data_IF_285724606911
#
_entry.id   IF_285724606911
#
_cell.length_a   1.000
_cell.length_b   1.000
_cell.length_c   1.000
_cell.angle_alpha   90.00
_cell.angle_beta   90.00
_cell.angle_gamma   90.00
#
_symmetry.space_group_name_H-M   'P 1'
#
loop_
_entity.id
_entity.type
_entity.pdbx_description
1 polymer ?
#
# COMPACT_ATOMS: atom_id res chain seq x y z
N UNK A 1 -8.35 38.84 -2.33
CA UNK A 1 -7.80 37.74 -1.81
C UNK A 1 -7.58 36.48 -2.64
N UNK A 2 -7.26 35.94 -3.70
CA UNK A 2 -7.66 34.95 -4.08
C UNK A 2 -7.00 33.86 -3.17
N UNK A 3 -7.56 32.68 -2.28
CA UNK A 3 -6.31 31.75 -1.51
C UNK A 3 -6.66 30.51 -2.35
N UNK A 4 -5.48 30.23 -3.25
CA UNK A 4 -5.52 29.49 -4.13
C UNK A 4 -5.47 27.98 -2.60
N UNK A 5 -6.23 26.85 -2.61
CA UNK A 5 -6.70 25.59 -2.45
C UNK A 5 -5.14 24.68 -2.20
N UNK A 6 -4.26 24.29 -1.80
CA UNK A 6 -3.37 23.79 -1.70
C UNK A 6 -3.56 22.25 -1.69
N UNK A 7 -3.98 21.22 -2.03
CA UNK A 7 -4.41 20.02 -2.43
C UNK A 7 -2.93 19.30 -2.18
N UNK A 8 -2.97 19.13 -0.67
CA UNK A 8 -1.68 18.04 -0.63
C UNK A 8 -1.36 17.15 -0.64
N UNK A 9 -1.54 16.64 -2.02
CA UNK A 9 -0.99 14.89 -2.66
C UNK A 9 -0.04 14.40 -1.82
N UNK A 10 0.06 14.28 -0.95
CA UNK A 10 1.48 13.31 -0.26
C UNK A 10 0.99 12.15 -1.15
N UNK A 11 2.01 12.46 -2.42
CA UNK A 11 2.32 10.73 -3.49
C UNK A 11 3.88 10.85 -2.02
N UNK A 12 3.84 9.62 -1.64
CA UNK A 12 5.00 8.47 -0.82
C UNK A 12 5.15 8.40 -2.40
N UNK A 13 6.35 9.37 -2.99
CA UNK A 13 7.11 8.45 -4.22
C UNK A 13 8.19 8.24 -2.89
N UNK A 14 7.76 6.48 -3.37
CA UNK A 14 9.44 6.05 -3.22
C UNK A 14 10.90 6.60 -3.91
N UNK A 15 11.62 6.85 -3.55
CA UNK A 15 12.45 7.57 -4.24
C UNK A 15 12.88 6.62 -5.53
N UNK A 16 13.32 7.17 -6.56
CA UNK A 16 13.09 6.38 -7.88
C UNK A 16 14.74 6.11 -7.64
N UNK A 17 15.42 6.35 -6.56
CA UNK A 17 17.22 6.07 -6.74
C UNK A 17 17.50 5.28 -5.59
N UNK A 18 16.70 4.82 -4.93
CA UNK A 18 17.02 3.48 -4.17
C UNK A 18 17.28 2.02 -4.44
N UNK A 19 17.54 2.22 -5.60
CA UNK A 19 17.58 0.88 -6.29
C UNK A 19 19.54 0.80 -5.96
N UNK A 20 19.83 1.45 -5.52
CA UNK A 20 21.59 0.84 -5.12
C UNK A 20 21.80 2.13 -3.97
N UNK A 21 21.90 2.06 -2.75
CA UNK A 21 22.31 3.18 -1.25
C UNK A 21 21.63 3.44 -0.64
N UNK A 22 21.45 2.16 0.27
CA UNK A 22 21.53 2.83 1.79
C UNK A 22 22.70 3.29 2.42
N UNK A 23 22.76 4.56 3.14
CA UNK A 23 23.90 5.36 4.09
C UNK A 23 23.67 4.51 5.30
N UNK A 24 25.27 3.52 5.51
CA UNK A 24 25.48 3.19 6.70
C UNK A 24 25.28 3.76 7.85
N UNK A 25 24.77 4.17 8.61
CA UNK A 25 24.84 4.45 10.09
C UNK A 25 23.95 3.34 11.18
N UNK A 26 24.46 2.95 11.61
CA UNK A 26 23.87 1.92 13.12
C UNK A 26 23.56 0.58 12.89
N UNK A 27 24.56 -0.05 12.85
CA UNK A 27 24.22 -1.87 12.70
C UNK A 27 23.32 -2.54 11.92
N UNK A 28 23.38 -1.86 10.80
CA UNK A 28 22.96 -2.78 9.59
C UNK A 28 23.94 -4.00 9.94
N UNK A 29 23.64 -5.13 10.15
CA UNK A 29 24.54 -6.39 10.30
C UNK A 29 24.22 -7.01 8.58
N UNK A 30 25.52 -6.70 8.08
CA UNK A 30 25.87 -7.66 6.85
C UNK A 30 25.65 -9.40 7.06
N UNK A 31 25.33 -9.16 5.89
CA UNK A 31 25.34 -10.81 5.44
C UNK A 31 24.58 -11.70 6.65
N UNK A 32 22.89 -11.22 7.12
CA UNK A 32 21.76 -11.94 7.18
C UNK A 32 21.98 -12.68 6.21
N UNK A 33 22.03 -14.35 6.11
CA UNK A 33 21.41 -15.14 5.26
C UNK A 33 19.59 -15.15 5.59
N UNK A 34 19.22 -15.02 4.46
CA UNK A 34 17.55 -14.96 4.74
C UNK A 34 17.65 -16.22 4.85
N UNK A 35 17.52 -17.15 5.45
CA UNK A 35 16.92 -18.82 5.60
C UNK A 35 16.16 -18.44 4.99
N UNK A 36 14.97 -19.27 3.85
CA UNK A 36 13.39 -19.40 3.38
C UNK A 36 13.32 -20.66 3.36
N UNK A 37 14.15 -21.78 4.17
CA UNK A 37 13.76 -23.39 4.10
C UNK A 37 13.84 -23.60 5.70
N UNK A 38 12.57 -23.74 5.98
CA UNK A 38 12.92 -24.48 7.67
C UNK A 38 12.28 -25.51 7.87
N UNK A 39 13.47 -26.73 8.27
CA UNK A 39 13.99 -28.02 8.58
C UNK A 39 12.83 -28.64 9.65
N UNK A 40 12.40 -29.60 9.98
CA UNK A 40 12.16 -30.25 10.62
C UNK A 40 13.59 -30.61 12.06
N UNK A 41 13.22 -31.46 12.88
CA UNK A 41 15.06 -32.02 13.75
C UNK A 41 15.28 -32.91 13.05
N UNK A 42 15.08 -33.25 12.07
CA UNK A 42 15.77 -34.52 11.21
C UNK A 42 16.51 -33.85 10.25
N UNK A 43 16.17 -32.89 9.70
CA UNK A 43 16.88 -31.70 8.77
C UNK A 43 16.28 -31.57 7.07
N UNK A 44 14.88 -32.12 7.15
CA UNK A 44 14.19 -31.97 6.11
C UNK A 44 13.31 -30.49 6.13
N UNK A 45 12.48 -30.45 4.91
CA UNK A 45 12.18 -29.46 4.61
C UNK A 45 10.63 -29.69 5.48
N UNK A 46 10.15 -28.69 6.19
CA UNK A 46 8.89 -28.52 6.95
C UNK A 46 8.32 -26.97 6.41
N UNK A 47 7.15 -27.29 6.08
CA UNK A 47 6.21 -26.38 5.95
C UNK A 47 5.59 -25.96 7.01
N UNK A 48 5.01 -26.76 7.99
CA UNK A 48 4.40 -26.26 9.20
C UNK A 48 5.45 -25.33 9.75
N UNK A 49 6.79 -25.47 9.59
CA UNK A 49 7.97 -24.46 10.53
C UNK A 49 7.90 -23.33 9.85
N UNK A 50 7.76 -23.46 8.85
CA UNK A 50 8.31 -22.70 7.70
C UNK A 50 7.03 -21.46 7.47
N UNK A 51 5.95 -21.86 7.81
CA UNK A 51 4.55 -20.96 7.89
C UNK A 51 4.65 -20.27 9.36
N UNK A 52 5.04 -20.91 10.55
CA UNK A 52 5.42 -20.60 11.54
C UNK A 52 6.35 -19.05 11.84
N UNK A 53 7.49 -19.46 10.92
CA UNK A 53 8.29 -18.69 11.02
C UNK A 53 8.37 -17.42 9.90
N UNK A 54 7.13 -17.35 9.07
CA UNK A 54 6.62 -16.37 8.17
C UNK A 54 5.80 -15.32 8.69
N UNK A 55 4.89 -16.06 9.50
CA UNK A 55 4.12 -15.40 11.25
C UNK A 55 4.91 -14.49 11.90
N UNK A 56 6.09 -15.15 12.34
CA UNK A 56 6.93 -14.49 13.37
C UNK A 56 7.14 -13.41 12.79
N UNK A 57 7.81 -13.26 11.09
CA UNK A 57 8.26 -11.99 10.36
C UNK A 57 6.80 -11.16 10.59
N UNK A 58 6.12 -11.21 10.10
CA UNK A 58 4.60 -10.56 9.89
C UNK A 58 4.40 -10.15 11.37
N UNK A 59 4.18 -10.97 12.53
CA UNK A 59 4.31 -9.72 13.79
C UNK A 59 5.28 -9.49 14.32
N UNK A 60 6.62 -9.59 13.96
CA UNK A 60 7.82 -8.74 14.40
C UNK A 60 7.55 -7.20 13.51
N UNK A 61 7.38 -7.20 12.27
CA UNK A 61 7.22 -6.65 11.70
C UNK A 61 6.05 -5.44 11.43
N UNK A 62 5.28 -5.22 12.00
CA UNK A 62 3.74 -5.27 11.89
C UNK A 62 3.16 -4.94 10.64
N UNK A 63 3.47 -6.15 10.16
CA UNK A 63 2.48 -6.03 8.88
C UNK A 63 1.05 -6.40 9.23
N UNK A 64 -0.13 -5.73 8.42
CA UNK A 64 -1.83 -6.03 8.49
C UNK A 64 -1.81 -7.49 8.09
N UNK A 65 -1.31 -7.30 6.67
CA UNK A 65 -1.83 -8.13 5.89
C UNK A 65 -0.47 -9.54 5.90
N UNK A 66 -0.68 -11.06 5.37
CA UNK A 66 0.61 -11.80 4.52
C UNK A 66 1.11 -11.52 3.87
N UNK A 67 2.36 -11.78 3.48
CA UNK A 67 2.92 -11.66 1.93
C UNK A 67 2.07 -12.48 0.95
N UNK A 68 1.63 -12.12 -0.39
CA UNK A 68 0.83 -12.86 -1.21
C UNK A 68 2.07 -12.70 -2.71
N UNK A 69 1.90 -13.66 -3.13
CA UNK A 69 2.81 -13.95 -4.36
C UNK A 69 1.89 -13.64 -5.49
N UNK A 70 0.26 -13.49 -5.26
CA UNK A 70 -0.83 -13.07 -6.51
C UNK A 70 -1.30 -11.61 -6.09
N UNK A 71 -0.56 -10.70 -5.14
CA UNK A 71 -0.41 -9.44 -5.30
C UNK A 71 -0.69 -8.42 -6.53
N UNK A 72 -1.87 -7.53 -6.53
CA UNK A 72 -1.95 -6.96 -7.79
C UNK A 72 -0.89 -6.13 -7.36
N UNK A 73 -0.06 -5.70 -6.06
CA UNK A 73 1.14 -5.21 -6.46
C UNK A 73 2.52 -5.77 -6.76
N UNK A 74 2.45 -6.71 -7.20
CA UNK A 74 3.90 -7.37 -7.56
C UNK A 74 3.43 -7.06 -9.21
N UNK A 75 2.12 -7.13 -9.79
CA UNK A 75 1.55 -6.87 -11.30
C UNK A 75 1.40 -5.42 -11.47
N UNK A 76 1.93 -5.21 -10.84
CA UNK A 76 2.03 -3.05 -11.02
C UNK A 76 0.49 -2.82 -11.43
N UNK A 77 -0.51 -2.98 -10.88
CA UNK A 77 -2.20 -2.91 -11.16
C UNK A 77 -2.51 -2.42 -9.58
N UNK A 78 -1.72 -2.41 -8.33
CA UNK A 78 -2.57 -1.46 -7.38
C UNK A 78 -1.37 -0.17 -7.16
N UNK A 79 -2.08 0.66 -5.99
CA UNK A 79 -1.37 1.53 -5.74
C UNK A 79 -1.65 1.22 -3.96
N UNK A 80 -0.81 1.93 -3.12
CA UNK A 80 -1.48 2.66 -1.99
C UNK A 80 -1.26 4.09 -1.50
N UNK A 81 -2.32 4.10 -1.38
CA UNK A 81 -2.50 5.88 -1.04
C UNK A 81 -3.14 6.55 0.04
N UNK A 82 -2.70 7.38 0.95
CA UNK A 82 -3.30 7.59 2.08
C UNK A 82 -4.33 8.85 1.19
N UNK A 83 -5.23 8.89 1.26
CA UNK A 83 -5.88 10.32 0.76
C UNK A 83 -6.55 11.38 1.55
N UNK A 84 -6.28 12.47 2.00
CA UNK A 84 -7.12 13.28 2.89
C UNK A 84 -6.99 14.60 2.77
N UNK A 85 -8.53 15.30 2.52
CA UNK A 85 -8.73 16.68 2.95
C UNK A 85 -9.19 17.34 3.55
N UNK A 86 -8.87 18.47 3.90
CA UNK A 86 -9.47 19.40 5.27
C UNK A 86 -10.68 20.27 4.48
N UNK A 87 -10.59 20.96 3.26
CA UNK A 87 -11.41 22.03 2.64
C UNK A 87 -11.93 21.42 1.26
N UNK A 88 -13.25 21.25 1.45
CA UNK A 88 -14.18 21.33 0.12
C UNK A 88 -13.11 21.02 -1.26
N UNK A 89 -13.01 19.81 -1.98
CA UNK A 89 -12.44 19.42 -3.53
C UNK A 89 -13.65 19.53 -4.62
N UNK A 90 -12.57 19.67 -5.36
CA UNK A 90 -13.41 19.54 -7.07
C UNK A 90 -13.02 18.42 -7.44
N UNK A 91 -13.71 17.31 -7.92
CA UNK A 91 -13.05 16.28 -8.89
C UNK A 91 -14.14 16.06 -9.75
N UNK A 92 -13.80 15.41 -11.14
CA UNK A 92 -13.99 15.13 -11.84
C UNK A 92 -13.98 13.49 -11.98
N UNK A 93 -15.58 13.13 -12.61
CA UNK A 93 -15.65 11.79 -12.90
C UNK A 93 -15.22 11.54 -14.50
N UNK A 94 -14.93 10.34 -14.55
CA UNK A 94 -14.59 10.07 -16.36
C UNK A 94 -15.27 10.32 -17.02
N UNK A 95 -16.91 10.97 -17.15
CA UNK A 95 -17.53 11.62 -18.03
C UNK A 95 -17.22 12.96 -17.99
N UNK A 96 -16.59 13.47 -16.93
CA UNK A 96 -16.03 14.91 -16.94
C UNK A 96 -17.12 15.43 -15.87
N UNK A 97 -17.94 14.87 -15.31
CA UNK A 97 -18.86 15.83 -14.27
C UNK A 97 -18.16 16.07 -12.85
N UNK A 98 -18.50 17.10 -12.38
CA UNK A 98 -18.02 17.69 -11.43
C UNK A 98 -18.37 17.41 -10.33
N UNK A 99 -17.90 16.65 -8.83
CA UNK A 99 -18.18 16.89 -8.11
C UNK A 99 -17.89 17.74 -7.03
N UNK A 100 -18.07 17.82 -5.88
CA UNK A 100 -17.64 18.99 -4.76
C UNK A 100 -17.61 18.01 -3.85
N UNK A 101 -16.65 17.49 -2.93
CA UNK A 101 -16.61 16.41 -1.49
C UNK A 101 -15.54 17.16 -0.48
N UNK A 102 -16.87 16.96 0.70
CA UNK A 102 -16.25 18.25 1.69
C UNK A 102 -15.46 17.22 2.58
N UNK A 103 -14.55 18.26 3.80
CA UNK A 103 -13.29 17.34 4.57
C UNK A 103 -13.67 15.55 4.82
N UNK A 104 -13.07 14.67 4.25
CA UNK A 104 -12.70 13.54 4.86
C UNK A 104 -11.61 12.51 4.18
N UNK A 105 -11.76 11.54 3.87
CA UNK A 105 -10.54 10.81 3.65
C UNK A 105 -10.96 9.73 2.67
N UNK A 106 -10.03 9.04 2.07
CA UNK A 106 -10.38 8.47 0.81
C UNK A 106 -10.73 6.74 1.67
N UNK A 107 -10.28 6.17 2.48
CA UNK A 107 -10.27 4.82 3.32
C UNK A 107 -11.93 4.82 3.52
N UNK A 108 -12.71 6.14 3.84
CA UNK A 108 -14.40 6.45 4.36
C UNK A 108 -15.26 6.93 3.17
N UNK A 109 -14.81 7.84 2.42
CA UNK A 109 -15.86 8.54 1.26
C UNK A 109 -16.37 7.47 0.64
N UNK A 110 -17.38 7.13 0.31
CA UNK A 110 -17.93 6.50 -0.93
C UNK A 110 -18.30 7.14 -1.72
N UNK A 111 -18.62 8.79 -2.14
CA UNK A 111 -18.33 9.51 -3.44
C UNK A 111 -17.14 9.43 -3.99
N UNK A 112 -15.59 9.29 -3.42
CA UNK A 112 -14.76 8.98 -3.85
C UNK A 112 -14.42 7.87 -4.79
N UNK A 113 -14.85 6.53 -3.65
CA UNK A 113 -14.69 5.43 -4.16
C UNK A 113 -16.19 5.20 -5.24
N UNK A 114 -16.69 5.84 -5.60
CA UNK A 114 -17.57 5.77 -6.79
C UNK A 114 -16.80 6.76 -7.76
N UNK A 115 -16.82 7.48 -7.76
CA UNK A 115 -15.45 8.54 -8.65
C UNK A 115 -14.47 7.65 -9.41
N UNK A 116 -13.65 7.28 -8.28
CA UNK A 116 -12.91 5.90 -8.78
C UNK A 116 -13.16 5.14 -9.58
N UNK A 117 -14.23 4.22 -9.35
CA UNK A 117 -14.72 3.31 -9.89
C UNK A 117 -14.99 3.70 -11.23
N UNK A 118 -15.19 5.19 -11.72
CA UNK A 118 -15.28 5.21 -13.37
C UNK A 118 -14.43 5.30 -13.70
N UNK A 119 -12.85 5.60 -13.39
CA UNK A 119 -11.77 5.76 -14.17
C UNK A 119 -10.94 4.37 -14.02
N UNK A 120 -12.30 2.89 -13.37
CA UNK A 120 -11.44 1.48 -13.31
C UNK A 120 -10.42 1.85 -12.27
N UNK A 121 -10.39 2.43 -10.98
CA UNK A 121 -9.63 2.52 -9.85
C UNK A 121 -10.93 1.69 -8.93
N UNK A 122 -10.41 1.05 -8.01
CA UNK A 122 -11.24 0.18 -6.76
C UNK A 122 -10.81 0.68 -5.90
N UNK A 123 -11.28 0.96 -4.54
CA UNK A 123 -11.07 0.64 -3.36
C UNK A 123 -11.15 -0.55 -2.43
N UNK A 124 -10.06 -0.89 -2.10
CA UNK A 124 -10.65 -2.26 -1.21
C UNK A 124 -10.27 -1.62 0.14
N UNK A 125 -11.59 -2.14 0.71
CA UNK A 125 -12.27 -1.23 1.88
C UNK A 125 -11.93 -1.83 3.25
N UNK A 126 -11.04 -3.30 3.38
CA UNK A 126 -10.52 -3.99 4.43
C UNK A 126 -9.33 -3.12 4.48
N UNK A 127 -8.61 -2.99 3.44
CA UNK A 127 -7.18 -2.43 3.51
C UNK A 127 -6.98 -0.58 3.07
N UNK A 128 -7.22 0.14 3.94
CA UNK A 128 -7.30 1.32 4.11
C UNK A 128 -6.70 2.22 3.28
N UNK A 129 -5.53 1.94 2.79
CA UNK A 129 -3.99 2.26 1.95
C UNK A 129 -4.68 2.21 0.91
N UNK A 130 -5.36 0.57 0.59
CA UNK A 130 -5.34 -0.19 -1.60
C UNK A 130 -6.23 0.33 -2.30
N UNK A 131 -5.60 1.09 -3.19
CA UNK A 131 -6.14 0.92 -4.44
C UNK A 131 -5.97 -0.07 -5.58
N UNK A 132 -6.97 -0.59 -6.74
CA UNK A 132 -6.20 -1.62 -7.65
C UNK A 132 -7.82 -1.56 -8.55
N UNK A 133 -6.72 -1.79 -10.01
CA UNK A 133 -7.99 -1.94 -10.92
C UNK A 133 -8.85 -2.89 -10.74
N UNK A 134 -8.93 -3.72 -9.98
CA UNK A 134 -10.09 -4.87 -9.51
C UNK A 134 -10.62 -4.71 -7.48
N UNK A 135 -10.25 -4.11 -7.43
CA UNK A 135 -10.54 -3.53 -5.87
C UNK A 135 -10.14 -4.83 -4.85
N UNK A 136 -9.03 -5.99 -5.09
CA UNK A 136 -8.24 -6.73 -4.58
C UNK A 136 -6.50 -6.41 -4.16
#
# INVERSE_FOLDING_TARGET
MKSTSILTLVIQSIPKDNRGGYGKTETQKENIPINWIHTDSSGNYSEKISRAKAMEMKNAYGMKYIASITSNHILGKAIDMTITWIKDIKIKDKAGKEYILTPNNGAKCKELHDIGATYGVYKLLKDDPHWSFNGK
#
